data_IF_679232005811
#
_entry.id   IF_679232005811
#
_cell.length_a   1.000
_cell.length_b   1.000
_cell.length_c   1.000
_cell.angle_alpha   90.00
_cell.angle_beta   90.00
_cell.angle_gamma   90.00
#
_symmetry.space_group_name_H-M   'P 1'
#
loop_
_entity.id
_entity.type
_entity.pdbx_description
1 polymer ?
#
# COMPACT_ATOMS: atom_id res chain seq x y z
N UNK A 1 0.69 1.25 1.59
CA UNK A 1 0.57 1.61 3.23
C UNK A 1 0.95 0.86 4.08
N UNK A 2 1.68 1.37 5.75
CA UNK A 2 1.44 2.41 6.28
C UNK A 2 2.90 3.43 6.34
N UNK A 3 3.53 2.78 5.98
CA UNK A 3 5.19 3.20 5.86
C UNK A 3 5.89 4.12 5.03
N UNK A 4 5.67 4.40 3.76
CA UNK A 4 6.09 5.21 3.05
C UNK A 4 5.28 6.44 3.01
N UNK A 5 5.55 7.57 3.56
CA UNK A 5 4.59 8.95 3.83
C UNK A 5 4.13 9.71 2.94
N UNK A 6 4.18 9.31 1.02
CA UNK A 6 4.20 9.95 0.14
C UNK A 6 3.69 8.81 -0.45
N UNK A 7 1.71 8.99 -1.46
CA UNK A 7 1.07 8.38 -2.63
C UNK A 7 1.94 8.36 -3.66
N UNK A 8 2.61 9.71 -4.00
CA UNK A 8 3.76 9.08 -5.21
C UNK A 8 4.75 8.66 -4.94
N UNK A 9 5.53 8.61 -3.72
CA UNK A 9 6.44 7.81 -4.39
C UNK A 9 5.95 6.06 -3.94
N UNK A 10 4.68 5.73 -2.91
CA UNK A 10 4.45 4.57 -3.36
C UNK A 10 4.07 4.22 -4.93
N UNK A 11 3.02 5.00 -5.22
CA UNK A 11 2.97 4.55 -6.64
C UNK A 11 3.88 4.82 -7.75
N UNK A 12 5.04 5.56 -7.97
CA UNK A 12 5.91 5.90 -9.11
C UNK A 12 7.08 4.48 -8.55
N UNK A 13 7.60 4.87 -6.97
CA UNK A 13 8.59 3.85 -6.48
C UNK A 13 8.25 2.66 -6.66
N UNK A 14 7.23 1.67 -6.24
CA UNK A 14 7.29 0.72 -6.07
C UNK A 14 6.17 -0.43 -6.61
N UNK A 15 4.79 0.32 -7.05
CA UNK A 15 3.85 -0.10 -7.54
C UNK A 15 4.03 0.01 -9.16
N UNK A 16 4.28 0.69 -9.44
CA UNK A 16 5.16 1.46 -10.87
C UNK A 16 5.34 0.42 -11.61
N UNK A 17 6.66 -0.11 -11.34
CA UNK A 17 7.47 -1.33 -11.68
C UNK A 17 6.93 -2.66 -11.88
N UNK A 18 6.32 -2.90 -10.80
CA UNK A 18 5.25 -4.32 -11.01
C UNK A 18 4.47 -4.18 -12.08
N UNK A 19 3.58 -3.09 -12.09
CA UNK A 19 2.08 -2.91 -13.12
C UNK A 19 3.37 -2.65 -14.47
N UNK A 20 3.95 -1.75 -14.87
CA UNK A 20 4.44 -1.97 -16.16
C UNK A 20 5.08 -3.34 -16.41
N UNK A 21 5.89 -3.80 -15.62
CA UNK A 21 6.46 -4.84 -16.44
C UNK A 21 5.40 -6.08 -16.68
N UNK A 22 4.31 -6.48 -15.46
CA UNK A 22 3.46 -7.57 -16.13
C UNK A 22 2.49 -7.49 -17.36
N UNK A 23 2.06 -6.26 -17.49
CA UNK A 23 1.03 -6.38 -18.93
C UNK A 23 1.97 -6.73 -20.04
N UNK A 24 3.27 -6.66 -20.63
CA UNK A 24 4.05 -7.16 -21.65
C UNK A 24 3.74 -8.52 -21.89
N UNK A 25 3.85 -9.37 -20.73
CA UNK A 25 3.54 -10.86 -20.40
C UNK A 25 1.65 -10.92 -20.94
N UNK A 26 1.57 -10.24 -21.37
CA UNK A 26 -0.12 -10.34 -21.41
C UNK A 26 -0.40 -9.33 -23.72
N UNK A 27 0.99 -9.16 -23.80
CA UNK A 27 1.06 -8.90 -24.78
C UNK A 27 0.38 -7.31 -24.99
N UNK A 28 0.25 -6.88 -23.73
CA UNK A 28 -0.26 -5.64 -23.88
C UNK A 28 0.59 -4.72 -23.56
N UNK A 29 0.55 -3.45 -24.72
CA UNK A 29 1.29 -2.76 -24.62
C UNK A 29 1.16 -1.18 -24.17
N UNK A 30 1.49 -0.08 -23.76
CA UNK A 30 1.49 0.96 -23.74
C UNK A 30 1.63 1.90 -25.03
N UNK A 31 0.54 2.43 -24.78
CA UNK A 31 0.03 3.74 -26.21
C UNK A 31 -0.49 2.83 -27.46
N UNK A 32 -1.20 1.84 -27.59
CA UNK A 32 -1.26 0.83 -28.32
C UNK A 32 -2.79 0.04 -28.05
N UNK A 33 -3.47 -0.15 -28.92
CA UNK A 33 -4.71 -0.84 -28.65
C UNK A 33 -5.02 -1.72 -27.33
N UNK A 34 -3.87 -2.29 -27.51
CA UNK A 34 -3.63 -3.92 -27.05
C UNK A 34 -3.26 -3.26 -25.27
N UNK A 35 -3.55 -2.32 -24.97
CA UNK A 35 -3.40 -1.76 -23.92
C UNK A 35 -4.81 -2.18 -23.02
N UNK A 36 -5.72 -2.10 -23.27
CA UNK A 36 -6.71 -2.49 -23.07
C UNK A 36 -6.95 -3.93 -22.19
N UNK A 37 -5.91 -5.36 -22.76
CA UNK A 37 -5.62 -6.52 -22.64
C UNK A 37 -5.67 -6.80 -21.43
N UNK A 38 -4.74 -5.94 -20.48
CA UNK A 38 -4.88 -6.03 -18.87
C UNK A 38 -4.30 -5.08 -18.19
N UNK A 39 -3.10 -3.99 -19.40
CA UNK A 39 -2.34 -3.20 -18.78
C UNK A 39 -2.99 -1.94 -18.48
N UNK A 40 -4.16 -1.47 -18.89
CA UNK A 40 -5.08 -0.37 -18.36
C UNK A 40 -5.77 -0.31 -17.05
N UNK A 41 -5.77 -1.65 -17.06
CA UNK A 41 -6.72 -2.38 -15.76
C UNK A 41 -5.98 -2.31 -14.52
N UNK A 42 -5.25 -2.99 -14.85
CA UNK A 42 -4.12 -3.30 -13.58
C UNK A 42 -3.82 -2.08 -13.21
N UNK A 43 -3.08 -0.62 -14.35
CA UNK A 43 -3.30 0.12 -13.88
C UNK A 43 -3.90 1.34 -13.12
N UNK A 44 -4.73 1.30 -13.66
CA UNK A 44 -5.78 2.13 -12.99
C UNK A 44 -6.40 1.83 -11.83
N UNK A 45 -6.46 0.14 -11.80
CA UNK A 45 -6.86 -0.09 -10.20
C UNK A 45 -5.64 -0.28 -9.17
N UNK A 46 -4.46 0.20 -9.71
CA UNK A 46 -3.29 -0.02 -8.70
C UNK A 46 -3.02 1.73 -7.99
N UNK A 47 -3.33 2.36 -9.14
CA UNK A 47 -3.05 3.80 -8.38
C UNK A 47 -4.46 4.07 -7.28
N UNK A 48 -5.23 3.71 -7.95
CA UNK A 48 -6.73 3.91 -7.11
C UNK A 48 -6.77 3.29 -5.66
N UNK A 49 -6.28 2.02 -5.59
CA UNK A 49 -6.27 1.46 -4.68
C UNK A 49 -5.36 1.98 -3.78
N UNK A 50 -4.05 2.73 -4.33
CA UNK A 50 -3.26 3.36 -3.61
C UNK A 50 -3.39 4.41 -3.18
N UNK A 51 -4.74 5.11 -3.40
CA UNK A 51 -5.28 6.69 -3.02
C UNK A 51 -6.00 6.01 -2.21
N UNK A 52 -6.59 5.04 -1.98
CA UNK A 52 -8.02 4.39 -0.64
C UNK A 52 -6.88 4.00 0.33
N UNK A 53 -5.81 3.55 -0.04
CA UNK A 53 -4.89 2.81 1.61
C UNK A 53 -4.24 3.91 2.03
N UNK A 54 -4.20 5.41 0.89
CA UNK A 54 -3.23 6.29 1.15
C UNK A 54 -4.06 7.22 2.45
N UNK A 55 -5.55 7.23 2.20
CA UNK A 55 -6.48 8.13 3.03
C UNK A 55 -6.80 7.04 4.17
N UNK A 56 -6.81 5.46 4.40
CA UNK A 56 -6.89 4.80 5.66
C UNK A 56 -5.92 4.53 6.49
N UNK A 57 -5.02 5.35 6.16
CA UNK A 57 -3.67 4.96 7.39
C UNK A 57 -3.31 6.62 7.58
N UNK A 58 -2.94 7.13 9.09
CA UNK A 58 -2.84 8.60 9.51
C UNK A 58 -1.28 8.23 8.35
N UNK A 59 -0.57 8.03 8.34
CA UNK A 59 1.04 8.32 8.19
C UNK A 59 1.18 7.84 7.13
N UNK A 60 0.30 7.72 5.78
CA UNK A 60 0.09 7.36 4.59
C UNK A 60 0.59 8.72 3.40
N UNK A 61 0.15 10.16 4.41
CA UNK A 61 0.22 11.04 3.57
C UNK A 61 0.47 12.08 4.53
N UNK A 62 1.38 13.34 4.15
CA UNK A 62 1.21 14.56 4.97
C UNK A 62 0.10 15.40 5.30
N UNK A 63 -0.71 15.44 4.20
CA UNK A 63 -2.18 15.78 4.29
C UNK A 63 -2.79 15.38 5.70
N UNK A 64 -3.21 13.90 5.65
CA UNK A 64 -3.35 13.60 6.90
C UNK A 64 -3.45 14.11 8.45
N UNK A 65 -1.29 14.14 8.39
CA UNK A 65 -0.69 14.29 9.58
C UNK A 65 -1.09 15.70 9.89
N UNK A 66 -1.39 16.85 8.63
CA UNK A 66 -1.81 18.00 8.92
C UNK A 66 -3.53 18.08 9.59
N UNK A 67 -4.20 17.46 8.68
CA UNK A 67 -5.40 17.31 9.44
C UNK A 67 -5.42 16.90 10.72
N UNK A 68 -4.67 16.20 11.11
CA UNK A 68 -4.93 15.04 12.48
C UNK A 68 -4.54 16.41 13.47
N UNK A 69 -3.19 17.34 12.84
CA UNK A 69 -2.70 18.79 14.07
C UNK A 69 -3.88 19.67 13.66
N UNK A 70 -4.26 20.18 13.10
CA UNK A 70 -4.95 21.02 12.60
C UNK A 70 -6.73 20.52 13.46
N UNK A 71 -7.07 19.06 13.82
CA UNK A 71 -8.48 19.18 14.56
C UNK A 71 -7.69 19.24 16.06
N UNK A 72 -6.44 18.90 16.39
CA UNK A 72 -6.30 19.55 17.81
C UNK A 72 -5.95 20.76 17.88
N UNK A 73 -5.55 21.59 17.36
CA UNK A 73 -5.30 22.73 17.49
C UNK A 73 -6.85 23.48 17.34
N UNK A 74 -8.09 23.65 16.96
CA UNK A 74 -9.46 23.57 17.16
C UNK A 74 -10.19 23.52 18.25
N UNK A 75 -10.10 22.33 18.68
CA UNK A 75 -10.36 21.46 19.62
C UNK A 75 -10.04 20.50 20.88
N UNK A 76 -8.90 20.48 20.75
CA UNK A 76 -8.11 19.92 21.82
C UNK A 76 -8.04 18.83 21.84
N UNK A 77 -8.71 17.35 21.31
CA UNK A 77 -8.82 16.55 20.64
C UNK A 77 -7.70 15.90 20.18
N UNK A 78 -7.03 14.87 20.89
CA UNK A 78 -5.67 13.97 20.17
C UNK A 78 -6.31 12.80 19.39
N UNK A 79 -6.24 12.87 17.85
CA UNK A 79 -6.31 11.61 17.25
C UNK A 79 -5.29 11.24 17.10
N UNK A 80 -5.35 9.51 17.75
CA UNK A 80 -4.38 8.75 17.60
C UNK A 80 -4.72 7.33 16.50
N UNK A 81 -3.67 7.05 15.48
CA UNK A 81 -2.91 6.52 14.61
C UNK A 81 -4.60 5.52 14.85
N UNK A 82 -4.33 4.35 15.74
CA UNK A 82 -5.61 3.57 15.79
C UNK A 82 -6.81 4.45 15.60
N UNK A 83 -7.06 5.53 16.08
CA UNK A 83 -8.67 5.90 16.18
C UNK A 83 -8.74 6.25 14.45
N UNK A 84 -7.89 7.12 13.80
CA UNK A 84 -8.12 7.47 12.74
C UNK A 84 -8.18 6.35 11.38
N UNK A 85 -7.41 5.28 12.37
CA UNK A 85 -7.32 4.02 11.23
C UNK A 85 -9.02 3.31 11.05
N UNK A 86 -9.33 2.67 12.70
CA UNK A 86 -10.85 2.01 12.83
C UNK A 86 -11.64 3.33 12.54
N UNK A 87 -11.81 4.43 12.82
CA UNK A 87 -12.67 5.27 11.92
C UNK A 87 -12.84 5.20 10.60
N UNK A 88 -11.99 5.38 9.79
CA UNK A 88 -11.82 5.11 8.24
C UNK A 88 -12.03 3.79 7.86
N UNK A 89 -11.91 2.70 8.80
CA UNK A 89 -11.35 1.31 8.56
C UNK A 89 -13.37 0.63 7.81
N UNK A 90 -14.45 1.12 7.81
CA UNK A 90 -15.92 0.62 7.66
C UNK A 90 -15.74 1.43 5.97
N UNK A 91 -15.73 2.47 5.81
CA UNK A 91 -15.71 2.98 4.64
C UNK A 91 -14.23 2.85 3.98
N UNK A 92 -12.86 2.14 4.07
CA UNK A 92 -11.78 1.91 3.65
C UNK A 92 -12.51 0.41 2.98
N UNK A 93 -12.68 -0.16 3.82
CA UNK A 93 -13.07 -2.02 3.15
C UNK A 93 -14.21 -1.46 2.20
N UNK A 94 -15.60 -0.46 2.24
CA UNK A 94 -16.31 -0.56 0.94
C UNK A 94 -15.52 0.05 0.33
N UNK A 95 -14.82 1.05 -0.18
CA UNK A 95 -14.19 1.36 -1.58
C UNK A 95 -12.72 0.42 -1.82
N UNK A 96 -12.06 -0.04 -1.08
CA UNK A 96 -11.36 -1.13 -1.45
C UNK A 96 -11.63 -2.15 -2.20
N UNK A 97 -13.45 -2.90 -1.78
CA UNK A 97 -13.70 -3.47 -2.57
C UNK A 97 -14.31 -3.17 -3.39
N UNK A 98 -14.61 -1.97 -3.51
CA UNK A 98 -15.69 -0.87 -4.81
C UNK A 98 -14.55 -0.78 -6.08
N UNK A 99 -13.61 -0.04 -5.92
CA UNK A 99 -12.37 -0.09 -6.77
C UNK A 99 -11.89 -0.61 -7.56
N UNK A 100 -11.47 -2.08 -7.46
CA UNK A 100 -11.28 -3.70 -8.33
C UNK A 100 -12.39 -3.87 -9.29
N UNK A 101 -13.88 -3.71 -8.33
CA UNK A 101 -14.92 -3.97 -8.91
C UNK A 101 -15.45 -2.74 -10.37
N UNK A 102 -15.50 -1.72 -9.40
CA UNK A 102 -15.89 -0.33 -10.84
C UNK A 102 -14.61 -0.29 -11.77
N UNK A 103 -13.98 -0.70 -11.61
CA UNK A 103 -12.40 -0.84 -12.59
C UNK A 103 -12.38 -1.70 -13.40
N UNK A 104 -12.92 -2.84 -13.09
CA UNK A 104 -13.10 -4.04 -13.93
C UNK A 104 -14.79 -3.63 -14.61
N UNK A 105 -15.81 -3.50 -14.50
CA UNK A 105 -16.70 -3.02 -14.77
C UNK A 105 -16.29 -1.62 -15.92
N UNK A 106 -15.70 -0.62 -15.51
CA UNK A 106 -15.73 0.49 -16.41
C UNK A 106 -14.38 0.24 -17.51
N UNK A 107 -13.49 -0.63 -17.02
CA UNK A 107 -12.40 -0.72 -18.01
C UNK A 107 -12.45 -2.46 -18.18
N UNK A 108 -13.15 -3.14 -18.52
CA UNK A 108 -13.32 -4.44 -18.35
C UNK A 108 -11.68 -5.34 -19.36
N UNK A 109 -11.03 -5.52 -18.87
CA UNK A 109 -10.12 -6.61 -19.48
C UNK A 109 -10.15 -7.86 -20.28
N UNK A 110 -9.67 -7.18 -21.61
CA UNK A 110 -9.90 -8.33 -22.91
C UNK A 110 -9.76 -9.17 -22.47
N UNK A 111 -8.61 -9.93 -21.29
CA UNK A 111 -8.06 -11.26 -20.99
C UNK A 111 -7.80 -10.93 -19.56
N UNK A 112 -8.78 -12.14 -19.18
CA UNK A 112 -9.12 -12.58 -18.15
C UNK A 112 -8.77 -13.97 -17.38
N UNK A 113 -8.59 -15.02 -17.95
CA UNK A 113 -7.64 -15.88 -17.98
C UNK A 113 -6.76 -16.40 -18.74
N UNK A 114 -5.11 -16.60 -17.45
CA UNK A 114 -4.00 -17.42 -18.36
C UNK A 114 -3.18 -18.30 -17.57
N UNK A 115 -2.96 -19.36 -18.37
CA UNK A 115 -2.45 -20.62 -17.27
C UNK A 115 -1.13 -20.56 -16.89
N UNK A 116 -0.71 -19.57 -18.37
CA UNK A 116 0.85 -19.35 -18.67
C UNK A 116 1.62 -18.57 -17.28
N UNK A 117 0.84 -17.40 -16.97
CA UNK A 117 1.16 -16.35 -16.20
C UNK A 117 1.50 -16.94 -14.74
N UNK A 118 0.64 -17.50 -14.40
CA UNK A 118 0.68 -18.26 -13.14
C UNK A 118 1.60 -19.20 -12.71
N UNK A 119 1.83 -20.33 -13.89
CA UNK A 119 3.18 -21.00 -13.80
C UNK A 119 4.48 -20.25 -13.81
N UNK A 120 4.52 -19.01 -14.40
CA UNK A 120 5.54 -18.27 -14.41
C UNK A 120 5.78 -17.73 -13.71
N UNK A 121 4.75 -17.36 -12.54
CA UNK A 121 5.30 -16.53 -11.43
C UNK A 121 5.92 -17.69 -10.31
N UNK A 122 5.22 -18.87 -10.25
CA UNK A 122 5.02 -19.77 -9.56
C UNK A 122 6.70 -20.31 -9.45
N UNK A 123 7.24 -20.49 -10.57
CA UNK A 123 8.97 -20.74 -11.03
C UNK A 123 9.63 -19.57 -10.72
N UNK A 124 9.33 -18.01 -10.84
CA UNK A 124 10.02 -17.41 -10.32
C UNK A 124 10.14 -16.95 -9.26
N UNK A 125 8.91 -17.23 -8.22
CA UNK A 125 8.90 -17.06 -6.98
C UNK A 125 9.90 -18.65 -6.35
N UNK A 126 9.93 -19.60 -6.65
CA UNK A 126 10.67 -20.68 -6.44
C UNK A 126 12.79 -20.31 -6.08
N UNK A 127 12.53 -19.60 -7.72
CA UNK A 127 13.73 -19.19 -8.16
C UNK A 127 14.71 -18.19 -7.46
N UNK A 128 13.78 -17.90 -6.46
CA UNK A 128 13.96 -16.30 -5.55
C UNK A 128 14.12 -17.15 -3.77
N UNK A 129 13.87 -18.72 -3.97
CA UNK A 129 13.70 -19.22 -2.42
C UNK A 129 13.32 -18.43 -1.30
N UNK A 130 13.66 -19.12 -0.41
CA UNK A 130 12.87 -18.34 0.98
C UNK A 130 13.58 -17.20 1.53
N UNK A 131 12.77 -16.18 2.46
CA UNK A 131 12.70 -15.73 2.79
C UNK A 131 14.21 -15.21 3.64
N UNK A 132 15.14 -14.19 3.21
CA UNK A 132 16.66 -13.72 3.71
C UNK A 132 15.99 -13.42 5.05
N UNK A 133 17.27 -13.91 6.30
CA UNK A 133 17.34 -13.22 7.50
C UNK A 133 16.59 -11.97 7.63
N UNK A 134 17.55 -11.16 6.53
CA UNK A 134 17.09 -9.35 6.55
C UNK A 134 15.00 -9.14 6.22
N UNK A 135 15.16 -10.04 5.37
CA UNK A 135 13.46 -9.63 5.40
C UNK A 135 12.59 -10.08 6.17
N UNK A 136 13.02 -11.46 7.43
CA UNK A 136 11.99 -11.77 8.11
C UNK A 136 12.22 -10.66 9.33
N UNK A 137 13.29 -9.50 9.65
CA UNK A 137 13.88 -8.58 10.45
C UNK A 137 13.19 -7.38 10.00
N UNK A 138 12.68 -7.05 8.69
CA UNK A 138 11.98 -6.23 8.20
C UNK A 138 10.28 -6.36 8.55
N UNK A 139 9.61 -7.62 8.59
CA UNK A 139 8.97 -7.89 8.64
C UNK A 139 8.18 -7.74 9.98
N UNK A 140 9.47 -8.17 10.96
CA UNK A 140 9.29 -7.87 12.75
C UNK A 140 9.16 -6.68 12.68
N UNK A 141 9.77 -5.52 12.20
CA UNK A 141 9.84 -4.47 12.86
C UNK A 141 8.86 -3.72 12.24
N UNK A 142 7.82 -3.93 11.10
CA UNK A 142 7.07 -3.17 10.95
C UNK A 142 6.00 -4.21 11.53
N UNK A 143 5.74 -5.11 12.09
CA UNK A 143 4.74 -5.44 12.77
C UNK A 143 4.62 -4.68 13.96
N UNK A 144 5.95 -4.59 14.84
CA UNK A 144 6.14 -4.29 16.00
C UNK A 144 6.14 -2.82 15.88
N UNK A 145 6.05 -1.88 14.60
CA UNK A 145 5.83 -0.79 14.47
C UNK A 145 4.31 -0.41 14.84
N UNK A 146 3.61 -1.85 13.46
CA UNK A 146 2.12 -1.07 13.88
C UNK A 146 1.32 -1.87 15.09
N UNK A 147 2.10 -2.33 16.50
CA UNK A 147 1.56 -2.99 17.01
C UNK A 147 1.82 -1.60 18.30
N UNK A 148 3.18 -0.79 18.24
CA UNK A 148 3.30 0.56 18.78
C UNK A 148 2.22 1.81 18.30
N UNK A 149 1.36 1.52 16.88
CA UNK A 149 0.80 2.77 16.83
C UNK A 149 -0.96 2.39 17.40
N UNK A 150 -1.18 1.19 17.12
CA UNK A 150 -2.50 0.39 17.62
C UNK A 150 -2.67 0.34 19.42
N UNK A 151 -1.71 0.20 19.93
CA UNK A 151 -1.77 0.22 21.23
C UNK A 151 -1.24 1.10 22.02
N UNK A 152 0.22 1.48 21.66
CA UNK A 152 1.01 2.75 22.53
C UNK A 152 0.33 3.81 22.78
N UNK A 153 -0.79 4.24 21.89
CA UNK A 153 -1.19 5.32 22.07
C UNK A 153 -1.42 6.14 23.30
N UNK A 154 -1.32 5.49 24.22
CA UNK A 154 -0.87 6.31 25.99
C UNK A 154 0.44 6.55 26.38
N UNK A 155 1.64 5.46 25.87
CA UNK A 155 2.33 5.46 26.62
C UNK A 155 3.65 6.36 25.62
N UNK A 156 3.15 6.12 24.58
CA UNK A 156 4.47 6.85 23.16
C UNK A 156 3.76 7.54 21.87
N UNK A 157 4.50 8.62 21.35
CA UNK A 157 4.07 9.33 20.45
C UNK A 157 4.03 8.89 19.21
N UNK A 158 3.16 8.81 18.16
CA UNK A 158 3.40 7.95 16.72
C UNK A 158 4.53 8.31 16.57
N UNK A 159 5.05 10.07 15.95
CA UNK A 159 6.19 10.04 15.68
C UNK A 159 7.58 9.10 16.45
N UNK A 160 7.71 9.14 17.88
CA UNK A 160 8.67 8.88 18.58
C UNK A 160 8.57 6.77 17.93
N UNK A 161 7.67 6.32 18.28
CA UNK A 161 7.47 4.85 17.84
C UNK A 161 7.83 4.73 16.54
N UNK A 162 8.06 5.64 15.36
CA UNK A 162 8.39 5.14 14.31
C UNK A 162 10.18 5.55 14.95
N UNK A 163 10.25 6.48 14.62
CA UNK A 163 11.76 6.58 15.28
C UNK A 163 12.53 5.76 15.66
N UNK A 164 11.73 5.11 16.91
CA UNK A 164 12.45 3.92 17.47
C UNK A 164 12.70 3.02 16.38
N UNK A 165 11.57 2.25 15.67
CA UNK A 165 11.39 1.15 14.88
C UNK A 165 13.06 1.30 14.02
N UNK A 166 12.88 2.54 13.08
CA UNK A 166 13.71 2.70 11.88
C UNK A 166 15.25 2.62 12.36
N UNK A 167 15.11 3.45 14.23
CA UNK A 167 17.00 3.49 14.89
C UNK A 167 17.25 1.31 14.74
N UNK A 168 16.38 0.84 15.60
CA UNK A 168 16.24 -0.47 15.80
C UNK A 168 16.70 -1.00 14.39
N UNK A 169 15.80 -0.59 13.48
CA UNK A 169 16.38 -1.25 11.91
C UNK A 169 17.93 -1.08 11.23
N UNK A 170 18.30 0.13 11.77
CA UNK A 170 19.45 0.91 10.98
C UNK A 170 20.54 -0.09 11.68
N UNK A 171 20.34 -0.06 13.02
CA UNK A 171 21.61 -0.98 13.96
C UNK A 171 21.34 -2.54 13.42
N UNK A 172 20.49 -3.39 13.36
CA UNK A 172 20.26 -4.57 12.70
C UNK A 172 20.52 -4.95 11.21
N UNK A 173 20.34 -3.82 10.49
CA UNK A 173 20.36 -4.34 9.02
C UNK A 173 21.85 -4.18 8.25
#
# INVERSE_FOLDING_TARGET
APFTPSNTARSAGTIYPVISNLPPLYDSKPNDPSARRIGSYLMWVSISITCVTSSMFLSALAPNLLSSALINQMTGLQISWGSWFIAFLPCGIVLWLLTPLLGYWLYTPEVKINDEVPKWAKQELTNLGGLSRREKLLLLFVALALLLWVFGGGLINSAIAALLVIALMLITM
#
